data_IF_132484778437
#
_entry.id   IF_132484778437
#
_cell.length_a   1.000
_cell.length_b   1.000
_cell.length_c   1.000
_cell.angle_alpha   90.00
_cell.angle_beta   90.00
_cell.angle_gamma   90.00
#
_symmetry.space_group_name_H-M   'P 1'
#
loop_
_entity.id
_entity.type
_entity.pdbx_description
1 polymer ?
#
# COMPACT_ATOMS: atom_id res chain seq x y z
N UNK A 1 23.63 9.41 5.33
CA UNK A 1 22.83 9.88 6.51
C UNK A 1 23.13 9.69 7.83
N UNK A 2 24.59 9.99 8.64
CA UNK A 2 24.88 9.49 9.62
C UNK A 2 24.53 10.13 10.99
N UNK A 3 23.04 10.44 11.49
CA UNK A 3 21.92 10.78 12.22
C UNK A 3 21.48 9.99 12.96
N UNK A 4 21.68 9.89 14.32
CA UNK A 4 21.09 9.01 15.13
C UNK A 4 19.37 9.05 14.53
N UNK A 5 18.86 8.06 14.55
CA UNK A 5 17.47 7.81 14.60
C UNK A 5 16.91 8.96 15.80
N UNK A 6 16.85 8.79 17.11
CA UNK A 6 16.26 9.95 18.00
C UNK A 6 16.66 11.35 17.60
N UNK A 7 17.68 12.01 16.87
CA UNK A 7 18.17 13.29 16.24
C UNK A 7 16.89 13.56 15.41
N UNK A 8 16.58 12.26 14.09
CA UNK A 8 15.42 12.95 13.27
C UNK A 8 14.06 12.74 14.09
N UNK A 9 13.80 11.96 15.35
CA UNK A 9 12.41 12.26 15.53
C UNK A 9 12.25 13.34 16.33
N UNK A 10 13.24 13.65 17.06
CA UNK A 10 13.33 14.82 18.11
C UNK A 10 13.83 16.46 17.05
N UNK A 11 13.48 16.45 15.79
CA UNK A 11 13.75 17.37 14.91
C UNK A 11 12.86 18.21 14.97
N UNK A 12 12.28 19.53 15.35
CA UNK A 12 11.33 20.62 15.10
C UNK A 12 11.42 21.14 13.80
N UNK A 13 10.20 21.46 13.34
CA UNK A 13 9.68 21.93 12.02
C UNK A 13 9.27 23.30 12.72
N UNK A 14 9.56 24.27 11.36
CA UNK A 14 8.97 25.60 11.38
C UNK A 14 7.91 26.26 12.25
N UNK A 15 7.21 25.24 12.36
CA UNK A 15 5.79 25.08 13.57
C UNK A 15 5.73 24.81 14.46
N UNK A 16 6.91 24.43 15.33
CA UNK A 16 7.23 23.72 16.36
C UNK A 16 7.36 22.37 16.61
N UNK A 17 6.61 21.43 15.59
CA UNK A 17 6.24 20.35 15.78
C UNK A 17 7.38 19.40 15.57
N UNK A 18 7.54 18.38 16.47
CA UNK A 18 8.65 17.46 16.17
C UNK A 18 8.25 16.25 15.16
N UNK A 19 9.30 15.76 14.76
CA UNK A 19 9.06 14.86 13.99
C UNK A 19 8.10 13.43 14.21
N UNK A 20 8.11 12.85 15.12
CA UNK A 20 7.40 11.81 15.67
C UNK A 20 6.27 12.51 16.18
N UNK A 21 6.03 13.13 16.35
CA UNK A 21 4.62 13.95 16.38
C UNK A 21 3.85 13.76 15.19
N UNK A 22 4.24 14.33 14.15
CA UNK A 22 4.04 13.95 12.17
C UNK A 22 3.89 12.91 12.17
N UNK A 23 4.89 12.04 12.38
CA UNK A 23 4.57 10.27 11.95
C UNK A 23 3.29 9.65 12.26
N UNK A 24 2.90 10.04 14.03
CA UNK A 24 2.14 9.61 14.28
C UNK A 24 0.49 10.19 13.82
N UNK A 25 0.28 11.65 13.83
CA UNK A 25 -0.38 11.80 13.07
C UNK A 25 -0.61 11.88 11.85
N UNK A 26 -0.07 11.29 10.72
CA UNK A 26 0.40 10.87 9.49
C UNK A 26 -0.40 9.48 9.74
N UNK A 27 0.09 8.42 10.58
CA UNK A 27 -0.50 7.19 11.05
C UNK A 27 -2.37 7.29 11.10
N UNK A 28 -2.52 7.91 12.44
CA UNK A 28 -3.88 8.63 12.98
C UNK A 28 -4.90 8.59 11.95
N UNK A 29 -4.25 9.44 10.44
CA UNK A 29 -5.36 10.27 9.59
C UNK A 29 -5.52 8.64 8.29
N UNK A 30 -4.17 8.11 8.50
CA UNK A 30 -4.66 6.49 7.76
C UNK A 30 -5.25 5.27 7.97
N UNK A 31 -5.12 5.34 9.65
CA UNK A 31 -5.90 4.32 10.30
C UNK A 31 -7.26 4.96 10.66
N UNK A 32 -7.91 6.38 10.58
CA UNK A 32 -9.47 6.74 11.20
C UNK A 32 -9.88 7.46 9.64
N UNK A 33 -9.79 8.49 8.81
CA UNK A 33 -10.05 9.11 7.84
C UNK A 33 -9.73 8.12 6.52
N UNK A 34 -8.92 6.82 6.12
CA UNK A 34 -8.79 6.40 5.50
C UNK A 34 -8.99 4.94 5.82
N UNK A 35 -9.58 5.24 6.66
CA UNK A 35 -10.09 3.29 7.17
C UNK A 35 -9.07 2.40 6.98
N UNK A 36 -7.88 2.66 7.40
CA UNK A 36 -6.89 1.80 7.46
C UNK A 36 -6.96 0.48 8.77
N UNK A 37 -7.81 1.13 9.48
CA UNK A 37 -8.11 -0.64 10.44
C UNK A 37 -9.03 -1.33 9.65
N UNK A 38 -9.75 -1.24 9.03
CA UNK A 38 -10.37 -2.26 7.87
C UNK A 38 -9.22 -3.01 7.32
N UNK A 39 -8.48 -2.70 7.18
CA UNK A 39 -6.87 -3.48 7.24
C UNK A 39 -6.87 -3.23 5.37
N UNK A 40 -7.29 -2.07 4.91
CA UNK A 40 -7.28 -1.82 3.18
C UNK A 40 -7.52 -0.25 3.14
N UNK A 41 -6.60 1.04 3.10
CA UNK A 41 -6.90 2.14 2.89
C UNK A 41 -8.19 2.26 1.76
N UNK A 42 -9.15 3.46 2.36
CA UNK A 42 -10.26 3.52 1.17
C UNK A 42 -9.52 4.96 1.06
N UNK A 43 -9.95 5.71 -0.48
CA UNK A 43 -9.70 7.32 -0.50
C UNK A 43 -11.22 7.47 -1.07
N UNK A 44 -11.96 7.91 0.05
CA UNK A 44 -13.33 8.33 0.15
C UNK A 44 -13.46 9.76 -0.32
N UNK A 45 -12.86 9.67 -1.53
CA UNK A 45 -13.24 11.24 -2.41
C UNK A 45 -13.99 11.01 -3.52
N UNK A 46 -15.38 11.91 -3.65
CA UNK A 46 -16.44 11.78 -5.04
C UNK A 46 -15.67 12.32 -6.40
N UNK A 47 -14.07 12.99 -5.97
CA UNK A 47 -13.48 13.42 -6.89
C UNK A 47 -12.40 12.45 -7.15
N UNK A 48 -12.08 11.37 -6.93
CA UNK A 48 -11.31 10.01 -6.94
C UNK A 48 -11.94 8.54 -6.53
N UNK A 49 -13.38 8.02 -7.04
CA UNK A 49 -13.72 7.22 -6.95
C UNK A 49 -13.34 6.20 -7.63
N UNK A 50 -12.73 5.76 -8.57
CA UNK A 50 -11.48 4.90 -9.28
C UNK A 50 -12.48 4.71 -10.98
N UNK A 51 -13.51 5.74 -10.67
CA UNK A 51 -14.45 5.64 -12.13
C UNK A 51 -13.32 5.82 -13.23
N UNK A 52 -13.86 6.20 -14.52
CA UNK A 52 -12.92 6.27 -15.67
C UNK A 52 -12.56 7.80 -15.26
N UNK A 53 -13.85 8.92 -15.31
CA UNK A 53 -13.74 9.94 -14.94
C UNK A 53 -13.20 10.98 -13.69
N UNK A 54 -13.08 10.12 -12.61
CA UNK A 54 -12.64 10.35 -11.50
C UNK A 54 -11.32 11.04 -11.42
N UNK A 55 -10.95 11.75 -10.46
CA UNK A 55 -9.39 12.31 -10.60
C UNK A 55 -8.42 11.37 -9.51
N UNK A 56 -6.96 10.94 -10.64
CA UNK A 56 -6.00 10.65 -9.90
C UNK A 56 -5.71 10.43 -8.58
N UNK A 57 -5.52 9.34 -7.89
CA UNK A 57 -5.21 9.40 -6.27
C UNK A 57 -4.01 9.38 -5.58
N UNK A 58 -3.13 9.74 -7.26
CA UNK A 58 -1.45 9.76 -6.91
C UNK A 58 -0.76 10.55 -8.20
N UNK A 59 -0.03 10.83 -8.27
CA UNK A 59 0.83 11.86 -9.38
C UNK A 59 1.24 10.65 -10.70
N UNK A 60 0.92 9.66 -10.19
CA UNK A 60 0.95 8.23 -11.53
C UNK A 60 -0.30 8.15 -12.50
N UNK A 61 -1.08 8.75 -11.80
CA UNK A 61 -2.69 8.60 -12.60
C UNK A 61 -3.00 9.47 -13.61
N UNK A 62 -2.41 10.05 -13.83
CA UNK A 62 -2.21 11.34 -14.95
C UNK A 62 -3.40 10.75 -15.88
N UNK A 63 -3.79 9.35 -16.12
CA UNK A 63 -4.35 9.09 -18.10
C UNK A 63 -5.62 7.78 -17.19
N UNK A 64 -5.83 7.73 -15.43
CA UNK A 64 -6.30 5.95 -15.60
C UNK A 64 -6.49 6.43 -13.60
N UNK A 65 -7.83 6.40 -13.13
CA UNK A 65 -7.91 6.04 -12.05
C UNK A 65 -7.61 5.05 -11.10
N UNK A 66 -6.37 5.41 -10.05
CA UNK A 66 -6.00 4.44 -8.72
C UNK A 66 -6.90 4.75 -7.30
N UNK A 67 -7.95 5.66 -7.73
CA UNK A 67 -9.06 5.46 -6.70
C UNK A 67 -10.06 3.91 -6.54
N UNK A 68 -10.73 4.07 -5.84
CA UNK A 68 -11.20 4.06 -4.71
C UNK A 68 -10.49 3.21 -3.48
N UNK A 69 -9.57 1.96 -3.84
CA UNK A 69 -9.01 1.08 -3.33
C UNK A 69 -7.85 1.01 -4.20
N UNK A 70 -6.47 1.30 -4.14
CA UNK A 70 -5.50 0.90 -5.01
C UNK A 70 -4.40 0.06 -3.84
N UNK A 71 -4.01 -1.01 -4.85
CA UNK A 71 -2.67 -1.54 -4.26
C UNK A 71 -1.58 -0.79 -4.18
N UNK A 72 -1.25 0.38 -5.00
CA UNK A 72 0.24 0.87 -4.93
C UNK A 72 -0.48 1.76 -3.45
N UNK A 73 -1.36 2.40 -2.83
CA UNK A 73 -1.17 3.14 -1.73
C UNK A 73 -1.05 1.73 -0.50
N UNK A 74 -1.64 1.05 -0.92
CA UNK A 74 -2.02 -0.39 0.30
C UNK A 74 -0.55 -0.95 0.85
N UNK A 75 0.23 -1.10 -0.86
CA UNK A 75 1.70 -1.84 -0.66
C UNK A 75 2.35 -0.24 0.65
N UNK A 76 2.44 0.68 0.80
CA UNK A 76 2.97 1.56 1.30
C UNK A 76 2.44 1.99 2.97
N UNK A 77 1.43 1.52 3.08
CA UNK A 77 0.85 1.58 4.38
C UNK A 77 0.91 0.22 4.93
N UNK A 78 1.20 -0.96 4.35
CA UNK A 78 1.43 -1.67 4.48
C UNK A 78 3.25 -1.84 5.31
N UNK A 79 3.92 -1.11 4.21
CA UNK A 79 5.10 -0.78 4.85
C UNK A 79 5.46 0.10 6.23
N UNK A 80 4.50 1.06 5.98
CA UNK A 80 4.14 2.76 7.11
C UNK A 80 3.84 1.21 8.49
N UNK A 81 2.95 0.41 8.08
CA UNK A 81 3.25 -0.20 9.76
C UNK A 81 4.11 -1.08 10.29
N UNK A 82 5.06 -1.14 9.66
CA UNK A 82 6.01 -2.20 10.19
C UNK A 82 6.92 -1.28 10.14
N UNK A 83 7.24 -0.16 9.61
CA UNK A 83 8.20 1.19 10.21
C UNK A 83 7.65 1.66 11.34
N UNK A 84 6.84 1.45 11.60
CA UNK A 84 5.99 2.62 13.05
C UNK A 84 6.15 1.21 14.07
N UNK A 85 5.57 -0.23 13.82
CA UNK A 85 6.25 -1.05 15.18
C UNK A 85 7.50 -0.94 15.04
N UNK A 86 8.59 -0.81 13.96
CA UNK A 86 9.91 -0.82 14.62
C UNK A 86 10.57 0.32 15.33
N UNK A 87 9.72 1.68 14.88
CA UNK A 87 10.06 2.69 15.11
C UNK A 87 9.79 2.71 16.98
N UNK A 88 8.63 1.92 17.29
CA UNK A 88 8.06 2.05 18.31
C UNK A 88 8.10 0.73 19.43
N UNK A 89 9.18 -0.27 19.17
CA UNK A 89 9.78 -1.65 19.56
C UNK A 89 11.04 -0.13 19.89
N UNK A 90 12.29 -0.13 18.94
CA UNK A 90 13.03 1.03 19.22
C UNK A 90 13.22 2.25 20.72
N UNK A 91 11.93 2.60 20.91
CA UNK A 91 11.28 3.38 21.64
C UNK A 91 10.98 2.64 23.28
N UNK A 92 11.08 1.59 23.06
CA UNK A 92 10.61 0.66 24.14
C UNK A 92 8.76 0.45 24.26
N UNK A 93 8.00 1.15 23.23
CA UNK A 93 6.98 1.06 22.99
C UNK A 93 6.67 -0.30 23.06
N UNK A 94 6.52 -1.44 23.58
CA UNK A 94 5.88 -2.95 22.62
C UNK A 94 4.68 -2.78 22.44
N UNK A 95 3.95 -2.17 23.20
CA UNK A 95 2.20 -2.00 23.40
C UNK A 95 1.87 -1.61 21.91
N UNK A 96 2.61 -0.47 21.21
CA UNK A 96 1.98 0.20 19.94
C UNK A 96 2.84 -0.75 18.81
N UNK A 97 3.73 -1.16 19.60
CA UNK A 97 4.52 -2.03 18.57
C UNK A 97 3.77 -3.05 17.89
N UNK A 98 3.52 -4.11 18.87
CA UNK A 98 2.27 -5.11 18.67
C UNK A 98 1.10 -4.93 17.66
N UNK A 99 0.57 -3.50 18.33
CA UNK A 99 -0.73 -3.33 17.69
C UNK A 99 -0.54 -2.72 16.31
N UNK A 100 0.66 -2.24 15.39
CA UNK A 100 1.46 -2.13 14.43
C UNK A 100 1.55 -2.90 13.40
N UNK A 101 1.79 -4.21 14.24
CA UNK A 101 2.09 -5.47 13.70
C UNK A 101 1.08 -6.13 13.36
N UNK A 102 0.16 -6.61 13.89
CA UNK A 102 -1.49 -7.25 14.10
C UNK A 102 -1.98 -5.90 12.89
N UNK A 103 -1.96 -5.40 12.79
CA UNK A 103 -2.63 -4.22 11.91
C UNK A 103 -1.98 -4.75 10.29
N UNK A 104 -0.74 -4.93 10.38
CA UNK A 104 0.56 -5.56 8.86
C UNK A 104 -0.42 -6.57 8.85
N UNK A 105 -0.52 -7.53 9.76
CA UNK A 105 -1.11 -8.77 9.20
C UNK A 105 -2.43 -9.32 9.21
N UNK A 106 -3.28 -8.13 9.36
CA UNK A 106 -4.67 -8.13 8.73
C UNK A 106 -4.36 -7.38 7.58
N UNK A 107 -3.48 -6.20 7.21
CA UNK A 107 -3.79 -5.74 6.02
C UNK A 107 -3.05 -6.13 4.90
N UNK A 108 -1.94 -7.34 5.56
CA UNK A 108 -1.21 -8.29 4.74
C UNK A 108 -2.17 -9.48 3.98
N UNK A 109 -3.40 -9.95 4.78
CA UNK A 109 -4.74 -10.67 4.58
C UNK A 109 -5.75 -9.95 3.99
N UNK A 110 -5.72 -8.72 4.05
CA UNK A 110 -6.94 -8.14 3.03
C UNK A 110 -6.22 -7.73 1.82
N UNK A 111 -5.27 -7.07 1.96
CA UNK A 111 -4.60 -6.96 0.54
C UNK A 111 -4.53 -8.05 -0.49
N UNK A 112 -4.40 -9.24 -0.08
CA UNK A 112 -4.24 -10.52 -0.90
C UNK A 112 -5.51 -10.63 -1.16
N UNK A 113 -6.83 -10.79 -0.33
CA UNK A 113 -7.78 -11.06 -0.30
C UNK A 113 -8.47 -10.23 -1.29
N UNK A 114 -8.10 -8.84 -1.53
CA UNK A 114 -8.28 -7.91 -2.73
C UNK A 114 -8.20 -8.02 -3.68
N UNK A 115 -6.83 -7.93 -3.49
CA UNK A 115 -6.07 -7.24 -4.78
C UNK A 115 -5.36 -8.45 -5.83
N UNK A 116 -5.35 -10.16 -5.22
CA UNK A 116 -4.75 -11.46 -6.05
C UNK A 116 -5.72 -11.68 -7.02
N UNK A 117 -5.34 -11.94 -8.08
CA UNK A 117 -5.89 -12.34 -9.67
C UNK A 117 -5.53 -13.54 -9.63
N UNK A 118 -6.41 -14.49 -9.36
CA UNK A 118 -5.85 -16.08 -9.32
C UNK A 118 -6.12 -16.61 -10.79
N UNK A 119 -6.49 -15.88 -11.81
CA UNK A 119 -6.85 -16.42 -12.65
C UNK A 119 -5.52 -16.38 -13.61
N UNK A 120 -4.93 -14.84 -13.52
CA UNK A 120 -3.82 -13.91 -14.01
C UNK A 120 -2.69 -14.17 -13.28
N UNK A 121 -2.64 -14.81 -11.87
CA UNK A 121 -1.45 -15.06 -11.06
C UNK A 121 -0.38 -13.94 -10.59
N UNK A 122 -1.46 -12.38 -10.91
CA UNK A 122 -0.86 -11.32 -10.22
C UNK A 122 -1.75 -10.50 -9.59
N UNK A 123 -1.38 -9.10 -9.02
CA UNK A 123 -2.00 -8.39 -8.68
C UNK A 123 -2.81 -7.29 -9.16
N UNK A 124 -4.12 -6.81 -9.40
CA UNK A 124 -4.42 -5.79 -10.24
C UNK A 124 -4.17 -4.79 -9.39
N UNK A 125 -4.83 -3.80 -10.26
CA UNK A 125 -3.98 -1.89 -9.72
C UNK A 125 -4.97 -1.26 -8.90
N UNK A 126 -5.91 -1.55 -8.81
CA UNK A 126 -7.56 -1.37 -8.15
C UNK A 126 -8.85 -1.80 -7.96
N UNK A 127 -9.35 -1.22 -6.67
CA UNK A 127 -10.99 -1.73 -7.09
C UNK A 127 -11.66 -0.24 -6.88
N UNK A 128 -12.46 0.04 -7.65
CA UNK A 128 -13.29 1.34 -7.50
C UNK A 128 -14.66 1.17 -6.70
N UNK A 129 -15.26 2.51 -6.65
CA UNK A 129 -16.73 2.84 -5.21
C UNK A 129 -17.53 1.63 -5.83
N UNK A 130 -17.49 1.11 -7.03
CA UNK A 130 -18.94 0.00 -7.64
C UNK A 130 -18.17 -0.98 -7.47
N UNK A 131 -17.32 -1.62 -6.76
CA UNK A 131 -16.35 -2.92 -6.48
C UNK A 131 -16.01 -3.30 -7.74
N UNK A 132 -15.64 -2.72 -8.68
CA UNK A 132 -15.19 -2.75 -10.19
C UNK A 132 -13.85 -3.30 -10.13
N UNK A 133 -13.06 -4.41 -10.48
CA UNK A 133 -11.56 -4.94 -10.68
C UNK A 133 -10.87 -4.30 -11.94
N UNK A 134 -9.55 -2.81 -11.22
CA UNK A 134 -8.82 -2.62 -12.65
C UNK A 134 -7.81 -3.43 -12.61
N UNK A 135 -7.81 -3.99 -13.56
CA UNK A 135 -6.02 -4.33 -13.49
C UNK A 135 -5.85 -3.89 -15.02
N UNK A 136 -4.24 -2.93 -14.75
CA UNK A 136 -3.74 -2.62 -15.54
C UNK A 136 -2.80 -3.46 -16.29
N UNK A 137 -2.23 -4.38 -15.55
CA UNK A 137 -0.81 -4.99 -15.23
C UNK A 137 0.05 -4.38 -15.24
N UNK A 138 0.24 -3.79 -13.97
CA UNK A 138 1.11 -2.79 -13.78
C UNK A 138 2.78 -3.64 -13.29
N UNK A 139 3.81 -3.98 -13.78
CA UNK A 139 4.71 -4.73 -13.41
C UNK A 139 5.60 -3.74 -11.92
N UNK A 140 5.58 -2.84 -11.84
CA UNK A 140 5.97 -2.06 -10.85
C UNK A 140 5.11 -2.23 -9.29
N UNK A 141 3.95 -2.24 -9.52
CA UNK A 141 3.22 -2.75 -8.44
C UNK A 141 3.29 -4.17 -7.80
N UNK A 142 3.60 -5.09 -8.84
CA UNK A 142 3.37 -6.39 -8.64
C UNK A 142 4.96 -6.65 -7.95
N UNK A 143 5.58 -5.96 -8.15
CA UNK A 143 7.71 -5.87 -7.66
C UNK A 143 7.31 -5.59 -6.34
N UNK A 144 6.66 -4.42 -6.58
CA UNK A 144 6.72 -3.41 -5.15
C UNK A 144 5.82 -4.49 -4.18
N UNK A 145 4.99 -5.12 -4.33
CA UNK A 145 4.13 -6.06 -3.37
C UNK A 145 5.02 -7.14 -3.12
N UNK A 146 5.98 -7.86 -3.98
CA UNK A 146 6.86 -8.83 -3.77
C UNK A 146 8.09 -8.49 -3.03
N UNK A 147 8.77 -7.40 -3.12
CA UNK A 147 9.60 -6.55 -2.23
C UNK A 147 9.10 -5.92 -0.36
N UNK A 148 7.72 -5.51 -0.91
CA UNK A 148 7.25 -5.19 0.54
C UNK A 148 6.65 -6.75 1.71
N UNK A 149 7.29 -7.47 0.88
CA UNK A 149 6.47 -9.01 1.00
C UNK A 149 5.04 -9.15 2.02
N UNK A 150 4.29 -8.51 0.50
CA UNK A 150 3.35 -9.08 0.68
C UNK A 150 2.74 -10.17 -0.14
N UNK A 151 3.37 -10.25 -1.07
CA UNK A 151 3.32 -11.89 -2.23
C UNK A 151 3.94 -12.99 -1.19
N UNK A 152 3.21 -14.13 -0.92
CA UNK A 152 3.64 -15.02 -0.82
C UNK A 152 4.86 -15.99 -2.03
N UNK A 153 5.90 -16.52 -1.59
CA UNK A 153 6.93 -17.20 -2.51
C UNK A 153 6.39 -17.63 -3.49
N UNK A 154 4.93 -18.11 -3.55
CA UNK A 154 4.37 -19.20 -4.76
C UNK A 154 3.61 -17.85 -5.80
N UNK A 155 3.25 -16.88 -5.28
CA UNK A 155 2.96 -15.53 -5.46
C UNK A 155 4.24 -15.06 -6.36
N UNK A 156 5.43 -14.55 -5.56
CA UNK A 156 6.31 -14.32 -6.63
C UNK A 156 7.04 -15.22 -7.84
N UNK A 157 6.92 -16.13 -7.79
CA UNK A 157 7.02 -16.93 -8.75
C UNK A 157 5.96 -16.64 -9.67
N UNK A 158 4.91 -16.57 -9.96
CA UNK A 158 4.12 -16.38 -10.31
C UNK A 158 4.24 -14.72 -11.49
N UNK A 159 4.13 -13.73 -10.29
CA UNK A 159 4.57 -12.67 -10.75
C UNK A 159 5.74 -12.42 -11.59
N UNK A 160 7.08 -12.92 -11.41
CA UNK A 160 8.12 -12.85 -12.26
C UNK A 160 8.54 -13.95 -13.35
N UNK A 161 7.61 -14.65 -13.74
CA UNK A 161 7.20 -15.77 -14.41
C UNK A 161 6.56 -15.09 -15.92
N UNK A 162 5.51 -14.23 -15.30
CA UNK A 162 5.06 -13.27 -15.92
C UNK A 162 5.77 -12.17 -16.69
N UNK A 163 6.37 -11.54 -15.39
CA UNK A 163 7.33 -10.27 -16.48
C UNK A 163 8.58 -10.74 -17.06
N UNK A 164 8.92 -11.82 -16.61
CA UNK A 164 10.60 -12.14 -17.57
C UNK A 164 9.90 -12.82 -18.65
N UNK A 165 8.45 -13.08 -19.32
CA UNK A 165 7.67 -13.85 -20.17
C UNK A 165 7.49 -15.13 -20.47
N UNK A 166 8.51 -15.91 -19.26
CA UNK A 166 8.47 -17.48 -19.00
C UNK A 166 6.88 -18.21 -19.24
N UNK A 167 5.94 -17.30 -18.83
CA UNK A 167 3.90 -17.13 -18.55
C UNK A 167 3.78 -16.58 -18.96
N UNK A 168 3.20 -17.04 -20.05
CA UNK A 168 1.79 -16.04 -21.17
C UNK A 168 0.66 -16.11 -20.23
N UNK A 169 -0.22 -14.48 -19.67
CA UNK A 169 -1.46 -15.06 -19.57
C UNK A 169 -2.56 -15.02 -21.14
N UNK A 170 -3.17 -15.54 -21.54
CA UNK A 170 -3.69 -15.88 -22.57
C UNK A 170 -4.55 -14.52 -22.38
N UNK A 171 -4.74 -14.01 -23.73
CA UNK A 171 -5.73 -12.72 -23.63
C UNK A 171 -5.05 -11.51 -22.98
N UNK A 172 -4.11 -11.20 -22.27
CA UNK A 172 -4.06 -10.25 -21.74
C UNK A 172 -3.37 -9.11 -22.39
N UNK A 173 -3.87 -8.21 -22.48
CA UNK A 173 -3.89 -7.01 -23.63
C UNK A 173 -2.56 -5.96 -22.73
N UNK A 174 -2.65 -6.42 -21.35
CA UNK A 174 -1.48 -5.06 -20.83
C UNK A 174 -0.50 -4.77 -20.99
N UNK A 175 0.47 -3.57 -20.99
CA UNK A 175 1.56 -3.51 -21.19
C UNK A 175 2.55 -3.01 -20.34
N UNK A 176 1.77 -3.54 -18.81
CA UNK A 176 2.91 -3.36 -17.54
C UNK A 176 3.55 -1.98 -17.34
#
# INVERSE_FOLDING_TARGET
IDGDVIDIMDHVNSSGQKMSVRLEKAMDYMLTVLEGTSGVLTINDPENDGTVNGKASNYWDVHRSFGYKSSYENIFYYQSLLAMADLKAYYGDMEKANYYLELAEKTKTAFNKLFWDKSKGRYITSVNVEGERLDYGMTFVNFMACQAGLASKEQAELIYSWVDGTRIIEGDTSQG
#
